data_IF_729785158166
#
_entry.id   IF_729785158166
#
_cell.length_a   1.000
_cell.length_b   1.000
_cell.length_c   1.000
_cell.angle_alpha   90.00
_cell.angle_beta   90.00
_cell.angle_gamma   90.00
#
_symmetry.space_group_name_H-M   'P 1'
#
loop_
_entity.id
_entity.type
_entity.pdbx_description
1 polymer ?
#
# COMPACT_ATOMS: atom_id res chain seq x y z
N UNK A 1 -7.03 29.65 32.90
CA UNK A 1 -6.19 30.26 32.80
C UNK A 1 -6.15 29.62 31.46
N UNK A 2 -6.35 30.34 30.18
CA UNK A 2 -6.52 30.23 28.99
C UNK A 2 -5.94 29.59 27.71
N UNK A 3 -6.10 28.12 27.08
CA UNK A 3 -5.25 27.72 26.48
C UNK A 3 -5.67 28.03 25.14
N UNK A 4 -4.70 29.04 24.55
CA UNK A 4 -4.99 29.66 23.01
C UNK A 4 -4.51 28.72 22.08
N UNK A 5 -5.04 27.76 21.78
CA UNK A 5 -5.08 26.84 20.32
C UNK A 5 -4.69 27.61 19.44
N UNK A 6 -3.75 27.78 19.36
CA UNK A 6 -2.77 27.77 17.88
C UNK A 6 -3.32 27.18 16.63
N UNK A 7 -4.54 27.38 16.14
CA UNK A 7 -4.84 27.16 15.04
C UNK A 7 -3.74 26.16 13.94
N UNK A 8 -2.73 25.52 13.33
CA UNK A 8 -2.13 25.49 12.00
C UNK A 8 -2.82 25.03 11.44
N UNK A 9 -3.17 25.69 10.19
CA UNK A 9 -3.96 25.95 9.02
C UNK A 9 -3.10 24.78 8.21
N UNK A 10 -3.21 23.66 8.19
CA UNK A 10 -2.48 21.99 7.72
C UNK A 10 -2.87 21.25 7.39
N UNK A 11 -4.09 20.73 6.70
CA UNK A 11 -4.03 19.43 6.49
C UNK A 11 -3.09 18.29 7.13
N UNK A 12 -2.78 18.22 8.18
CA UNK A 12 -1.89 17.06 8.53
C UNK A 12 -2.32 15.85 8.81
N UNK A 13 -2.41 14.64 8.07
CA UNK A 13 -3.43 13.87 8.40
C UNK A 13 -2.58 13.05 9.96
N UNK A 14 -3.06 13.77 10.68
CA UNK A 14 -3.09 12.85 12.32
C UNK A 14 -3.31 11.69 11.78
N UNK A 15 -2.28 10.53 12.22
CA UNK A 15 -2.55 9.19 12.57
C UNK A 15 -2.59 9.11 14.36
N UNK A 16 -4.00 9.44 14.44
CA UNK A 16 -4.83 9.61 15.79
C UNK A 16 -4.85 7.91 16.62
N UNK A 17 -3.66 7.45 17.18
CA UNK A 17 -4.03 6.01 17.54
C UNK A 17 -5.20 6.26 18.93
N UNK A 18 -6.30 5.61 17.96
CA UNK A 18 -7.60 5.55 18.76
C UNK A 18 -7.23 4.08 19.54
N UNK A 19 -7.67 4.30 20.92
CA UNK A 19 -7.39 3.12 21.61
C UNK A 19 -9.23 2.37 21.03
N UNK A 20 -9.11 1.24 20.54
CA UNK A 20 -10.30 0.39 20.31
C UNK A 20 -10.83 -0.66 21.54
N UNK A 21 -11.75 -0.65 21.79
CA UNK A 21 -12.40 -1.38 23.40
C UNK A 21 -12.06 -2.81 22.69
N UNK A 22 -12.06 -4.06 23.32
CA UNK A 22 -11.71 -5.45 23.10
C UNK A 22 -12.46 -5.75 21.84
N UNK A 23 -14.17 -5.34 21.87
CA UNK A 23 -14.83 -5.99 20.88
C UNK A 23 -14.32 -4.68 19.72
N UNK A 24 -14.11 -3.71 19.75
CA UNK A 24 -14.16 -3.21 18.49
C UNK A 24 -13.08 -3.36 18.04
N UNK A 25 -11.51 -3.62 18.46
CA UNK A 25 -10.54 -4.53 17.83
C UNK A 25 -10.43 -5.39 16.75
N UNK A 26 -11.71 -6.76 17.31
CA UNK A 26 -11.86 -7.69 16.83
C UNK A 26 -12.66 -7.17 15.32
N UNK A 27 -13.64 -6.66 15.69
CA UNK A 27 -14.58 -5.97 14.72
C UNK A 27 -13.61 -5.22 13.41
N UNK A 28 -13.22 -4.27 13.57
CA UNK A 28 -12.21 -3.23 12.77
C UNK A 28 -10.86 -4.56 12.20
N UNK A 29 -10.56 -5.40 13.61
CA UNK A 29 -9.53 -6.00 12.75
C UNK A 29 -10.18 -7.03 10.95
N UNK A 30 -11.69 -7.63 12.11
CA UNK A 30 -12.02 -8.29 10.37
C UNK A 30 -12.62 -7.27 9.28
N UNK A 31 -12.67 -6.48 9.28
CA UNK A 31 -12.95 -5.58 8.13
C UNK A 31 -11.81 -5.18 7.89
N UNK A 32 -10.61 -4.96 8.21
CA UNK A 32 -9.14 -4.53 7.55
C UNK A 32 -9.25 -5.33 6.07
N UNK A 33 -8.50 -6.39 6.08
CA UNK A 33 -8.92 -7.02 5.16
C UNK A 33 -9.54 -6.73 3.90
N UNK A 34 -11.41 -6.73 3.87
CA UNK A 34 -12.46 -6.24 3.11
C UNK A 34 -11.92 -5.03 2.46
N UNK A 35 -11.53 -4.05 3.47
CA UNK A 35 -11.26 -2.36 2.77
C UNK A 35 -9.78 -2.46 1.85
N UNK A 36 -8.90 -3.75 2.75
CA UNK A 36 -7.57 -3.68 1.50
C UNK A 36 -7.69 -4.27 0.22
N UNK A 37 -8.86 -4.99 0.12
CA UNK A 37 -9.19 -5.71 -1.06
C UNK A 37 -10.05 -4.81 -1.76
N UNK A 38 -10.98 -3.50 -1.38
CA UNK A 38 -11.58 -2.86 -2.06
C UNK A 38 -10.60 -1.75 -2.66
N UNK A 39 -9.10 -1.14 -1.50
CA UNK A 39 -7.80 -0.58 -2.07
C UNK A 39 -7.67 -1.11 -3.48
N UNK A 40 -7.23 -2.38 -3.60
CA UNK A 40 -6.61 -3.13 -4.45
C UNK A 40 -7.38 -2.51 -5.69
N UNK A 41 -8.74 -3.55 -5.46
CA UNK A 41 -9.32 -3.25 -7.10
C UNK A 41 -9.92 -1.66 -7.36
N UNK A 42 -9.92 -0.37 -6.83
CA UNK A 42 -9.66 0.74 -6.93
C UNK A 42 -8.16 1.16 -7.35
N UNK A 43 -6.77 0.48 -6.88
CA UNK A 43 -5.57 1.02 -7.76
C UNK A 43 -6.19 0.10 -8.77
N UNK A 44 -6.21 -1.34 -9.11
CA UNK A 44 -6.58 -1.96 -10.76
C UNK A 44 -7.39 -1.15 -11.46
N UNK A 45 -8.78 -0.26 -11.29
CA UNK A 45 -9.16 0.71 -12.10
C UNK A 45 -8.74 1.53 -12.46
N UNK A 46 -6.84 2.05 -12.02
CA UNK A 46 -6.81 3.77 -12.25
C UNK A 46 -5.47 3.21 -12.39
N UNK A 47 -4.37 3.23 -13.82
CA UNK A 47 -3.66 3.20 -14.33
C UNK A 47 -2.76 4.01 -14.05
N UNK A 48 -2.77 5.68 -13.83
CA UNK A 48 -2.07 6.44 -12.98
C UNK A 48 -1.82 6.14 -11.86
N UNK A 49 -2.19 5.68 -10.50
CA UNK A 49 -2.29 5.17 -9.26
C UNK A 49 -0.98 4.30 -9.36
N UNK A 50 -1.19 2.84 -10.20
CA UNK A 50 -0.38 2.04 -9.96
C UNK A 50 1.12 2.51 -10.54
N UNK A 51 1.23 3.40 -11.41
CA UNK A 51 2.35 4.39 -11.75
C UNK A 51 3.34 5.05 -10.73
N UNK A 52 2.36 5.68 -9.56
CA UNK A 52 2.70 6.23 -8.66
C UNK A 52 2.72 6.04 -7.22
N UNK A 53 2.04 4.69 -6.64
CA UNK A 53 1.77 4.26 -5.93
C UNK A 53 2.28 2.80 -6.04
N UNK A 54 1.99 2.10 -7.03
CA UNK A 54 2.38 0.60 -6.81
C UNK A 54 3.97 0.63 -6.60
N UNK A 55 4.19 0.20 -5.27
CA UNK A 55 5.83 -0.24 -5.51
C UNK A 55 5.97 -1.74 -5.62
N UNK A 56 7.02 -1.63 -6.07
CA UNK A 56 7.90 -2.85 -6.43
C UNK A 56 8.82 -3.50 -5.31
N UNK A 57 9.68 -4.55 -5.80
CA UNK A 57 10.00 -5.27 -4.15
C UNK A 57 10.88 -4.42 -3.56
N UNK A 58 12.01 -3.61 -4.12
CA UNK A 58 12.79 -2.48 -3.99
C UNK A 58 12.01 -1.08 -2.82
N UNK A 59 10.82 -0.77 -3.49
CA UNK A 59 9.99 -0.10 -2.39
C UNK A 59 9.84 -0.65 -1.27
N UNK A 60 9.69 -1.78 -0.92
CA UNK A 60 8.75 -2.33 -0.30
C UNK A 60 9.92 -2.67 0.69
N UNK A 61 11.37 -3.30 0.21
CA UNK A 61 12.37 -3.28 1.07
C UNK A 61 12.55 -1.73 1.80
N UNK A 62 12.58 -0.62 1.25
CA UNK A 62 12.96 0.92 1.60
C UNK A 62 11.83 0.85 2.89
N UNK A 63 10.27 0.58 2.77
CA UNK A 63 9.56 0.83 3.67
C UNK A 63 9.65 0.21 5.03
N UNK A 64 10.28 -1.51 4.75
CA UNK A 64 10.89 -1.94 5.89
C UNK A 64 11.89 -1.43 6.07
N UNK A 65 12.79 -1.02 5.56
CA UNK A 65 14.16 -0.53 6.67
C UNK A 65 13.75 1.06 7.24
N UNK A 66 12.80 1.25 6.42
CA UNK A 66 12.33 2.84 7.30
C UNK A 66 11.30 2.26 8.91
N UNK A 67 10.66 1.88 8.81
CA UNK A 67 9.70 1.27 9.59
C UNK A 67 9.91 0.33 10.80
N UNK A 68 11.27 -0.02 10.61
CA UNK A 68 12.15 -0.74 11.65
C UNK A 68 12.70 -0.03 12.32
N UNK A 69 13.40 1.64 11.87
CA UNK A 69 13.91 2.36 12.17
C UNK A 69 13.33 3.19 13.82
N UNK A 70 11.49 3.35 13.25
CA UNK A 70 10.94 3.75 13.92
C UNK A 70 10.34 3.18 14.97
N UNK A 71 10.54 1.95 15.05
CA UNK A 71 10.51 0.81 16.52
C UNK A 71 10.15 -0.50 17.07
N UNK A 72 9.70 -0.73 17.82
CA UNK A 72 9.27 -2.56 17.19
C UNK A 72 7.82 -2.55 17.00
N UNK A 73 7.34 -1.61 17.63
CA UNK A 73 5.37 -1.52 17.17
C UNK A 73 5.28 -1.23 15.47
N UNK A 74 5.72 -0.24 15.11
CA UNK A 74 5.44 -0.13 13.95
C UNK A 74 5.83 -0.99 12.78
N UNK A 75 7.34 -1.49 13.29
CA UNK A 75 7.68 -3.06 12.82
C UNK A 75 6.39 -4.41 12.38
N UNK A 76 6.23 -4.18 13.77
CA UNK A 76 4.61 -5.40 13.89
C UNK A 76 3.63 -4.71 13.11
N UNK A 77 3.14 -4.09 13.11
CA UNK A 77 1.98 -3.58 12.36
C UNK A 77 2.35 -3.04 11.04
N UNK A 78 3.90 -2.94 10.28
CA UNK A 78 3.92 -3.03 9.05
C UNK A 78 3.91 -4.55 8.97
N UNK A 79 4.91 -5.55 9.34
CA UNK A 79 4.75 -7.21 9.22
C UNK A 79 3.30 -7.70 9.18
N UNK A 80 2.26 -7.39 9.77
CA UNK A 80 0.90 -7.70 9.81
C UNK A 80 0.48 -7.38 8.80
N UNK A 81 0.62 -5.82 8.23
CA UNK A 81 0.00 -4.93 7.32
C UNK A 81 0.58 -5.84 5.97
N UNK A 82 1.97 -6.48 5.76
CA UNK A 82 2.42 -7.32 4.78
C UNK A 82 1.85 -8.90 4.64
N UNK A 83 1.86 -9.13 5.77
CA UNK A 83 1.01 -10.70 6.12
C UNK A 83 0.05 -10.54 5.09
N UNK A 84 -1.03 -9.49 5.70
CA UNK A 84 -2.58 -9.29 5.06
C UNK A 84 -2.76 -9.54 3.44
N UNK A 85 -1.78 -8.45 3.14
CA UNK A 85 -1.33 -8.01 1.53
C UNK A 85 -0.93 -9.31 0.81
N UNK A 86 -0.65 -10.37 1.51
CA UNK A 86 0.32 -10.97 1.06
C UNK A 86 -0.96 -12.19 0.98
N UNK A 87 -1.45 -12.36 2.09
CA UNK A 87 -2.67 -13.15 1.79
C UNK A 87 -3.98 -13.27 0.85
N UNK A 88 -4.42 -11.84 0.60
CA UNK A 88 -5.02 -11.29 -0.38
C UNK A 88 -4.34 -11.32 -1.74
N UNK A 89 -3.51 -10.98 -1.79
CA UNK A 89 -2.91 -11.38 -3.42
C UNK A 89 -2.80 -13.21 -3.72
N UNK A 90 -2.64 -13.81 -2.98
CA UNK A 90 -2.32 -15.06 -2.78
C UNK A 90 -4.23 -16.43 -2.89
N UNK A 91 -4.79 -15.11 -2.69
CA UNK A 91 -6.50 -15.64 -2.48
C UNK A 91 -6.91 -15.33 -4.33
N UNK A 92 -6.28 -14.44 -5.00
CA UNK A 92 -6.25 -13.97 -6.31
C UNK A 92 -6.48 -15.57 -7.06
N UNK A 93 -7.35 -15.65 -8.25
CA UNK A 93 -7.69 -16.73 -8.96
C UNK A 93 -6.14 -17.16 -10.02
N UNK A 94 -4.99 -17.19 -9.80
CA UNK A 94 -3.81 -17.30 -10.80
C UNK A 94 -3.17 -18.21 -10.24
N UNK A 95 -2.94 -19.46 -10.81
CA UNK A 95 -1.79 -20.54 -10.57
C UNK A 95 -0.42 -19.73 -10.48
N UNK A 96 0.55 -20.11 -9.64
CA UNK A 96 0.15 -21.33 -8.69
C UNK A 96 -0.23 -20.98 -7.94
N UNK A 97 -0.72 -19.69 -7.01
CA UNK A 97 -1.22 -18.65 -6.27
C UNK A 97 -2.26 -19.87 -5.65
N UNK A 98 -2.36 -20.02 -4.04
CA UNK A 98 -3.29 -20.83 -3.39
C UNK A 98 -4.88 -20.82 -3.79
N UNK A 99 -5.61 -19.55 -4.37
CA UNK A 99 -6.45 -19.06 -4.69
C UNK A 99 -6.59 -19.82 -6.17
N UNK A 100 -5.62 -19.72 -7.18
CA UNK A 100 -5.71 -20.37 -8.45
C UNK A 100 -6.08 -21.95 -7.97
N UNK A 101 -5.55 -22.47 -6.95
CA UNK A 101 -5.51 -23.89 -6.81
C UNK A 101 -7.25 -24.17 -6.37
N UNK A 102 -7.69 -22.98 -5.41
CA UNK A 102 -9.37 -23.18 -5.26
C UNK A 102 -10.06 -22.96 -6.28
N UNK A 103 -9.61 -22.15 -7.23
CA UNK A 103 -10.40 -21.74 -8.54
C UNK A 103 -10.55 -23.10 -9.51
N UNK A 104 -9.49 -24.03 -9.56
CA UNK A 104 -9.00 -25.01 -10.55
C UNK A 104 -10.53 -25.89 -10.01
N UNK A 105 -10.06 -26.22 -8.44
CA UNK A 105 -11.01 -27.38 -7.59
C UNK A 105 -12.57 -26.89 -7.54
N UNK A 106 -12.77 -25.44 -7.77
CA UNK A 106 -14.33 -24.84 -7.84
C UNK A 106 -14.61 -24.89 -9.32
N UNK A 107 -13.86 -25.35 -10.61
CA UNK A 107 -14.51 -25.96 -11.63
C UNK A 107 -14.44 -27.25 -11.96
N UNK A 108 -13.31 -27.65 -11.17
CA UNK A 108 -13.90 -29.47 -11.21
C UNK A 108 -15.14 -29.91 -10.53
N UNK A 109 -15.39 -29.19 -9.27
CA UNK A 109 -16.55 -29.68 -8.27
C UNK A 109 -17.85 -29.11 -9.71
N UNK A 110 -17.84 -27.88 -10.07
CA UNK A 110 -19.00 -27.77 -11.18
C UNK A 110 -19.30 -28.54 -11.78
N UNK A 111 -18.04 -28.93 -12.60
CA UNK A 111 -18.26 -30.40 -13.52
C UNK A 111 -18.27 -31.63 -13.01
N UNK A 112 -18.74 -31.94 -11.97
CA UNK A 112 -19.30 -32.91 -11.19
C UNK A 112 -17.98 -34.00 -10.95
N UNK A 113 -17.07 -33.07 -10.34
CA UNK A 113 -15.97 -33.30 -9.36
C UNK A 113 -15.31 -34.49 -10.71
N UNK A 114 -14.85 -33.97 -11.89
CA UNK A 114 -13.91 -35.53 -12.77
C UNK A 114 -12.80 -33.92 -12.70
N UNK A 115 -11.65 -34.37 -12.43
CA UNK A 115 -10.48 -34.03 -12.24
C UNK A 115 -10.07 -32.99 -13.69
N UNK A 116 -9.61 -32.01 -13.76
CA UNK A 116 -8.87 -31.81 -15.07
C UNK A 116 -7.99 -32.84 -15.57
N UNK A 117 -7.28 -32.62 -16.57
CA UNK A 117 -6.47 -33.48 -17.14
C UNK A 117 -5.06 -32.86 -16.88
N UNK A 118 -4.40 -33.71 -16.78
CA UNK A 118 -2.95 -33.24 -16.33
C UNK A 118 -2.44 -32.31 -17.27
N UNK A 119 -2.38 -32.61 -18.21
CA UNK A 119 -1.83 -31.59 -19.15
C UNK A 119 -2.52 -29.93 -19.15
N UNK A 120 -3.66 -30.01 -18.68
CA UNK A 120 -4.53 -28.83 -18.58
C UNK A 120 -3.58 -28.39 -17.29
N UNK A 121 -4.02 -28.74 -16.24
CA UNK A 121 -3.55 -28.31 -15.08
C UNK A 121 -1.84 -27.33 -15.29
N UNK A 122 -1.20 -28.30 -16.13
CA UNK A 122 0.86 -28.45 -16.33
C UNK A 122 0.25 -26.68 -16.94
N UNK A 123 -0.45 -26.80 -17.78
CA UNK A 123 -0.54 -25.37 -18.70
C UNK A 123 -1.01 -24.35 -18.05
N UNK A 124 -1.94 -24.65 -17.76
CA UNK A 124 -2.82 -23.62 -16.45
C UNK A 124 -1.62 -23.09 -15.73
N UNK A 125 -0.88 -24.03 -14.75
CA UNK A 125 0.10 -23.63 -13.81
C UNK A 125 1.41 -22.74 -14.74
N UNK A 126 1.74 -23.20 -15.48
CA UNK A 126 3.04 -22.85 -16.74
C UNK A 126 2.96 -21.20 -16.95
N UNK A 127 1.00 -21.02 -17.48
CA UNK A 127 0.85 -19.66 -18.23
C UNK A 127 0.41 -19.24 -16.86
N UNK A 128 -0.03 -19.47 -15.82
CA UNK A 128 -0.12 -18.46 -14.32
C UNK A 128 1.14 -18.08 -13.78
N UNK A 129 2.47 -19.01 -13.66
CA UNK A 129 3.91 -18.67 -13.52
C UNK A 129 4.15 -17.53 -14.29
N UNK A 130 4.33 -17.64 -16.10
CA UNK A 130 4.50 -16.82 -16.25
C UNK A 130 4.25 -15.66 -16.39
N UNK A 131 2.95 -15.65 -16.20
CA UNK A 131 1.80 -14.07 -15.85
C UNK A 131 2.57 -13.50 -14.18
N UNK A 132 2.99 -13.95 -13.47
CA UNK A 132 3.41 -14.13 -12.13
C UNK A 132 4.80 -13.33 -12.48
N UNK A 133 5.63 -13.95 -12.98
CA UNK A 133 6.86 -13.49 -13.58
C UNK A 133 7.15 -12.52 -14.08
N UNK A 134 6.29 -12.30 -15.21
CA UNK A 134 6.00 -11.10 -16.15
C UNK A 134 5.77 -9.25 -14.97
N UNK A 135 4.53 -9.81 -14.29
CA UNK A 135 4.13 -8.99 -13.15
C UNK A 135 5.35 -8.24 -12.40
N UNK A 136 5.97 -9.52 -11.69
CA UNK A 136 7.30 -9.07 -10.58
C UNK A 136 8.46 -8.61 -11.38
N UNK A 137 8.59 -8.28 -12.20
CA UNK A 137 9.45 -8.13 -14.00
C UNK A 137 9.01 -6.66 -13.93
N UNK A 138 7.76 -6.68 -14.09
CA UNK A 138 7.47 -4.89 -14.37
C UNK A 138 7.40 -4.18 -13.32
N UNK A 139 7.10 -4.47 -12.21
CA UNK A 139 6.79 -3.83 -11.02
C UNK A 139 8.86 -3.51 -10.58
N UNK A 140 9.45 -4.32 -10.93
CA UNK A 140 11.15 -4.07 -10.97
C UNK A 140 11.97 -3.47 -11.13
N UNK A 141 11.28 -3.22 -13.19
CA UNK A 141 11.25 -2.19 -14.13
C UNK A 141 10.76 -0.95 -13.47
N UNK A 142 9.41 -0.67 -12.91
CA UNK A 142 9.49 0.32 -12.49
C UNK A 142 9.68 1.40 -11.38
N UNK A 143 9.77 0.23 -10.40
CA UNK A 143 11.33 0.63 -9.20
C UNK A 143 12.49 1.13 -9.99
N UNK A 144 13.05 0.56 -10.68
CA UNK A 144 14.21 1.39 -11.14
C UNK A 144 14.13 2.43 -12.20
N UNK A 145 12.70 2.71 -12.33
CA UNK A 145 12.34 3.81 -13.54
C UNK A 145 12.29 5.25 -12.41
N UNK A 146 12.02 4.56 -10.92
CA UNK A 146 11.53 5.50 -10.14
C UNK A 146 12.80 6.09 -9.64
N UNK A 147 13.93 4.99 -9.26
CA UNK A 147 15.16 5.61 -8.70
C UNK A 147 15.96 6.16 -9.76
N UNK A 148 15.70 5.82 -10.51
CA UNK A 148 17.05 6.37 -11.92
C UNK A 148 16.22 7.83 -12.70
N UNK A 149 15.35 7.98 -12.58
CA UNK A 149 14.42 9.15 -12.86
C UNK A 149 14.80 10.13 -12.34
N UNK A 150 14.66 11.48 -13.26
CA UNK A 150 15.21 12.71 -12.96
C UNK A 150 14.06 12.86 -11.29
N UNK A 151 15.36 13.24 -10.35
CA UNK A 151 14.11 13.67 -8.97
C UNK A 151 13.77 15.00 -9.48
N UNK A 152 12.05 14.82 -9.70
CA UNK A 152 11.46 16.21 -10.26
C UNK A 152 11.78 16.98 -8.99
N UNK A 153 12.25 17.78 -8.54
CA UNK A 153 12.23 18.94 -7.46
C UNK A 153 11.04 19.06 -7.40
N UNK A 154 10.20 18.51 -6.08
CA UNK A 154 9.10 19.27 -6.03
C UNK A 154 9.91 20.72 -5.33
N UNK A 155 9.55 21.81 -6.30
CA UNK A 155 9.63 22.94 -6.06
C UNK A 155 8.92 23.20 -4.75
N UNK A 156 9.25 22.73 -3.88
CA UNK A 156 8.92 23.06 -2.45
C UNK A 156 8.89 24.74 -2.37
N UNK A 157 7.93 25.38 -2.46
CA UNK A 157 7.67 27.41 -2.58
C UNK A 157 8.46 27.71 -1.43
N UNK A 158 9.68 27.70 -1.38
CA UNK A 158 10.40 28.81 -1.00
C UNK A 158 9.79 30.55 -1.52
N UNK A 159 8.43 30.58 -0.77
CA UNK A 159 8.05 32.29 -0.61
C UNK A 159 7.08 32.39 0.11
N UNK A 160 7.89 31.58 1.46
CA UNK A 160 7.46 32.74 2.35
C UNK A 160 8.61 32.97 3.06
N UNK A 161 9.62 33.14 3.23
CA UNK A 161 10.08 33.93 3.73
C UNK A 161 9.85 36.25 3.33
N UNK A 162 8.33 36.32 3.64
CA UNK A 162 8.99 37.73 3.96
C UNK A 162 8.62 38.03 5.46
N UNK A 163 9.88 38.40 5.55
CA UNK A 163 9.96 38.91 7.03
C UNK A 163 9.13 40.17 7.14
N UNK A 164 7.78 39.94 8.15
CA UNK A 164 7.09 41.30 8.76
C UNK A 164 7.99 42.36 9.28
N UNK A 165 8.41 43.49 8.63
CA UNK A 165 8.91 44.55 8.70
C UNK A 165 9.03 44.71 10.46
N UNK A 166 10.26 45.08 11.07
CA UNK A 166 9.88 45.97 12.20
C UNK A 166 8.63 47.37 12.13
N UNK A 167 8.11 47.58 13.19
CA UNK A 167 7.20 49.24 13.51
C UNK A 167 8.21 50.01 13.59
N UNK A 168 8.36 51.28 12.85
CA UNK A 168 9.13 52.06 12.79
C UNK A 168 8.91 52.77 14.55
N UNK A 169 10.37 53.17 14.79
CA UNK A 169 10.51 53.90 15.96
C UNK A 169 9.73 54.96 16.14
N UNK A 170 8.70 54.87 17.27
CA UNK A 170 8.06 56.30 17.15
C UNK A 170 8.68 57.19 18.15
N UNK A 171 9.38 57.74 17.61
CA UNK A 171 9.74 59.41 17.83
C UNK A 171 9.14 60.26 17.37
N UNK A 172 8.04 60.80 17.79
CA UNK A 172 7.82 62.34 17.67
C UNK A 172 6.85 62.94 18.45
N UNK A 173 6.90 63.66 19.43
CA UNK A 173 6.32 64.84 20.50
C UNK A 173 5.71 63.87 21.60
#
# INVERSE_FOLDING_TARGET
>A
MESKVQGKIGAQWGHKKVRLGPIESVVEATLYPVKMVEGLFGMAKNPNRIKTEGGGPISIFMLISATVQEGLTEALTFAGLLSMSLGIFNLLPIPPLDGGQMSIAFVEILRGGRRLKFAVQTWVHSIGLVLVLVMVLGFVGLDFSRLLGPKKQITVHSASEKKPSEPPAERAR
#
